data_IF_283133712270
#
_entry.id   IF_283133712270
#
_cell.length_a   1.000
_cell.length_b   1.000
_cell.length_c   1.000
_cell.angle_alpha   90.00
_cell.angle_beta   90.00
_cell.angle_gamma   90.00
#
_symmetry.space_group_name_H-M   'P 1'
#
loop_
_entity.id
_entity.type
_entity.pdbx_description
1 polymer ?
#
# COMPACT_ATOMS: atom_id res chain seq x y z
N UNK A 1 15.94 39.62 -8.47
CA UNK A 1 17.48 39.92 -7.33
C UNK A 1 17.19 41.30 -7.12
N UNK A 2 18.10 42.50 -7.87
CA UNK A 2 18.22 43.15 -7.56
C UNK A 2 16.51 44.30 -8.11
N UNK A 3 15.86 43.90 -8.70
CA UNK A 3 13.73 44.38 -9.19
C UNK A 3 13.67 43.86 -7.64
N UNK A 4 14.33 42.65 -6.86
CA UNK A 4 13.42 42.48 -5.67
C UNK A 4 13.51 43.34 -4.52
N UNK A 5 15.24 43.66 -4.83
CA UNK A 5 15.44 44.58 -3.14
C UNK A 5 14.81 45.94 -3.40
N UNK A 6 14.57 46.37 -4.82
CA UNK A 6 14.24 47.48 -4.94
C UNK A 6 12.61 47.89 -4.47
N UNK A 7 11.72 46.42 -4.42
CA UNK A 7 10.43 46.77 -4.30
C UNK A 7 10.34 46.56 -2.37
N UNK A 8 11.33 45.92 -1.78
CA UNK A 8 11.36 45.85 -0.08
C UNK A 8 11.72 47.27 0.12
N UNK A 9 12.20 48.05 -0.51
CA UNK A 9 12.86 50.10 -0.16
C UNK A 9 12.12 50.76 -0.16
N UNK A 10 11.23 50.24 -1.15
CA UNK A 10 9.99 51.33 -1.39
C UNK A 10 8.63 51.31 -0.29
N UNK A 11 8.30 49.55 0.11
CA UNK A 11 7.55 49.12 1.40
C UNK A 11 8.27 49.86 2.80
N UNK A 12 9.12 49.39 3.35
CA UNK A 12 9.68 50.19 4.17
C UNK A 12 9.64 51.71 4.59
N UNK A 13 9.40 52.43 3.77
CA UNK A 13 9.66 54.01 3.27
C UNK A 13 7.85 54.51 4.36
N UNK A 14 6.69 53.82 4.13
CA UNK A 14 5.31 54.18 4.29
C UNK A 14 5.08 54.19 5.94
N UNK A 15 5.83 52.84 6.35
CA UNK A 15 5.38 52.85 8.12
C UNK A 15 6.21 53.54 8.97
N UNK A 16 5.79 54.79 9.36
CA UNK A 16 6.60 55.57 10.44
C UNK A 16 6.06 55.38 11.66
N UNK A 17 6.91 55.52 12.88
CA UNK A 17 6.30 56.15 13.85
C UNK A 17 5.32 55.72 14.87
N UNK A 18 5.29 55.29 15.78
CA UNK A 18 5.20 55.31 16.87
C UNK A 18 5.48 54.65 18.59
N UNK A 19 5.45 55.12 19.28
CA UNK A 19 6.49 55.82 20.93
C UNK A 19 6.58 54.80 21.55
N UNK A 20 7.99 54.84 22.14
CA UNK A 20 8.58 53.91 23.71
C UNK A 20 7.86 54.08 24.70
N UNK A 21 6.89 53.68 25.42
CA UNK A 21 7.00 53.58 27.17
C UNK A 21 7.40 52.14 27.38
N UNK A 22 8.29 52.15 28.90
CA UNK A 22 8.73 51.47 29.55
C UNK A 22 8.28 50.79 30.02
N UNK A 23 8.77 49.29 29.95
CA UNK A 23 7.93 48.18 31.25
C UNK A 23 8.25 46.69 30.63
N UNK A 24 9.21 46.17 31.32
CA UNK A 24 9.48 44.98 32.40
C UNK A 24 10.72 44.09 31.48
N UNK A 25 11.93 43.66 31.80
CA UNK A 25 12.78 43.08 30.88
C UNK A 25 13.12 41.75 30.75
N UNK A 26 11.38 41.04 31.13
CA UNK A 26 12.22 38.95 30.96
C UNK A 26 11.28 38.70 29.84
N UNK A 27 10.32 39.64 29.36
CA UNK A 27 9.08 38.98 27.87
C UNK A 27 9.93 38.85 26.60
N UNK A 28 10.97 40.25 26.36
CA UNK A 28 11.18 40.82 25.27
C UNK A 28 11.92 40.19 24.17
N UNK A 29 13.29 39.17 25.34
CA UNK A 29 13.92 37.94 24.30
C UNK A 29 12.85 37.02 23.73
N UNK A 30 11.99 37.03 24.20
CA UNK A 30 11.19 35.77 23.40
C UNK A 30 10.14 36.27 22.24
N UNK A 31 9.96 37.84 22.64
CA UNK A 31 8.95 37.96 21.31
C UNK A 31 9.86 38.69 20.19
N UNK A 32 11.17 38.72 20.55
CA UNK A 32 12.23 38.64 18.99
C UNK A 32 12.54 37.65 18.59
N UNK A 33 12.83 36.63 19.58
CA UNK A 33 12.50 35.13 19.05
C UNK A 33 11.51 35.17 17.99
N UNK A 34 10.34 35.06 18.39
CA UNK A 34 9.07 34.94 17.41
C UNK A 34 9.18 35.42 16.30
N UNK A 35 9.42 36.89 16.55
CA UNK A 35 9.34 37.76 15.12
C UNK A 35 10.64 37.13 13.65
N UNK A 36 12.07 37.15 14.69
CA UNK A 36 12.56 36.14 13.50
C UNK A 36 12.16 35.08 12.77
N UNK A 37 11.59 33.76 13.75
CA UNK A 37 10.97 32.93 13.30
C UNK A 37 9.80 33.49 12.48
N UNK A 38 9.09 34.40 12.39
CA UNK A 38 8.03 34.93 11.39
C UNK A 38 8.24 35.00 9.84
N UNK A 39 9.46 36.27 10.09
CA UNK A 39 10.08 36.48 8.80
C UNK A 39 10.74 36.01 7.99
N UNK A 40 11.83 34.57 8.97
CA UNK A 40 12.31 33.38 8.03
C UNK A 40 11.02 32.89 7.59
N UNK A 41 10.10 32.66 8.17
CA UNK A 41 8.63 31.53 7.50
C UNK A 41 8.08 32.69 6.39
N UNK A 42 8.06 33.69 6.43
CA UNK A 42 7.72 34.71 5.36
C UNK A 42 8.33 34.29 3.84
N UNK A 43 9.92 34.56 4.51
CA UNK A 43 11.04 34.29 3.50
C UNK A 43 10.79 32.87 3.07
N UNK A 44 10.84 32.02 4.09
CA UNK A 44 10.84 30.32 3.26
C UNK A 44 9.63 30.00 1.85
N UNK A 45 8.64 30.70 2.49
CA UNK A 45 7.37 30.75 1.60
C UNK A 45 7.66 31.42 0.40
N UNK A 46 7.94 32.79 0.47
CA UNK A 46 8.43 33.41 -0.26
C UNK A 46 9.49 32.55 -1.46
N UNK A 47 10.18 31.74 -1.11
CA UNK A 47 11.53 31.38 -2.06
C UNK A 47 10.52 30.15 -2.76
N UNK A 48 9.82 29.01 -1.67
CA UNK A 48 8.95 28.40 -1.88
C UNK A 48 7.95 28.79 -3.21
N UNK A 49 7.24 29.54 -3.20
CA UNK A 49 6.27 30.23 -4.19
C UNK A 49 7.18 30.10 -5.77
N UNK A 50 8.44 31.12 -5.48
CA UNK A 50 9.05 31.25 -6.83
C UNK A 50 10.00 29.73 -7.56
N UNK A 51 9.90 28.61 -6.56
CA UNK A 51 10.86 27.48 -7.04
C UNK A 51 9.52 26.68 -7.43
N UNK A 52 8.34 26.85 -6.71
CA UNK A 52 7.43 26.01 -6.64
C UNK A 52 7.52 24.69 -6.10
N UNK A 53 8.25 24.73 -4.83
CA UNK A 53 8.35 24.18 -3.57
C UNK A 53 7.21 24.65 -2.35
N UNK A 54 7.35 23.43 -1.85
CA UNK A 54 6.51 23.40 -0.76
C UNK A 54 6.90 23.34 0.43
N UNK A 55 5.97 24.20 1.84
CA UNK A 55 6.82 24.55 2.76
C UNK A 55 6.01 23.83 3.89
N UNK A 56 6.71 22.67 5.17
CA UNK A 56 5.98 22.23 6.09
C UNK A 56 6.01 22.37 7.08
N UNK A 57 5.65 22.11 8.19
CA UNK A 57 6.24 22.03 9.33
C UNK A 57 6.61 20.33 9.61
N UNK A 58 7.77 20.57 10.31
CA UNK A 58 8.46 19.33 10.94
C UNK A 58 8.11 18.71 12.46
N UNK A 59 6.70 18.61 12.10
CA UNK A 59 6.23 18.21 13.71
C UNK A 59 6.47 16.81 13.46
N UNK A 60 5.67 16.15 12.66
CA UNK A 60 5.60 14.89 12.22
C UNK A 60 6.47 14.30 11.24
N UNK A 61 7.17 12.94 11.74
CA UNK A 61 7.77 12.26 10.08
C UNK A 61 6.96 11.85 9.08
N UNK A 62 5.13 11.95 8.94
CA UNK A 62 4.34 11.92 7.93
C UNK A 62 4.49 13.29 7.40
N UNK A 63 4.32 14.58 8.33
CA UNK A 63 4.26 15.81 7.25
C UNK A 63 5.36 15.77 6.57
N UNK A 64 6.83 15.68 7.05
CA UNK A 64 7.80 15.04 6.39
C UNK A 64 8.07 14.35 5.34
N UNK A 65 7.67 13.22 5.33
CA UNK A 65 7.28 12.27 4.25
C UNK A 65 6.31 12.36 2.99
N UNK A 66 5.48 13.55 3.55
CA UNK A 66 4.43 14.29 2.70
C UNK A 66 4.94 15.04 1.62
N UNK A 67 5.93 15.56 1.98
CA UNK A 67 6.92 16.99 1.29
C UNK A 67 8.14 16.13 0.92
N UNK A 68 8.89 15.22 1.24
CA UNK A 68 10.31 14.44 0.63
C UNK A 68 9.85 13.83 0.13
N UNK A 69 8.63 12.98 -0.14
CA UNK A 69 8.13 12.37 -1.82
C UNK A 69 8.24 10.89 -0.70
N UNK A 70 7.47 10.35 -0.82
CA UNK A 70 7.57 8.73 -0.73
C UNK A 70 8.68 8.86 -1.94
N UNK A 71 9.57 8.25 -2.26
CA UNK A 71 10.66 8.00 -3.62
C UNK A 71 9.60 8.02 -4.93
N UNK A 72 9.94 8.66 -5.88
CA UNK A 72 8.99 8.81 -6.87
C UNK A 72 9.69 7.82 -7.25
N UNK A 73 8.39 6.40 -7.13
CA UNK A 73 8.43 5.01 -7.98
C UNK A 73 8.52 5.01 -9.51
N UNK A 74 9.50 4.80 -10.19
CA UNK A 74 9.79 5.16 -11.87
C UNK A 74 8.61 4.61 -12.48
N UNK A 75 7.52 5.35 -13.08
CA UNK A 75 6.31 5.24 -13.61
C UNK A 75 6.89 4.07 -14.72
N UNK A 76 5.49 2.86 -14.20
CA UNK A 76 5.25 1.54 -15.01
C UNK A 76 5.86 1.84 -16.42
N UNK A 77 6.65 0.40 -16.49
CA UNK A 77 6.65 0.75 -18.14
C UNK A 77 5.70 0.75 -18.87
N UNK A 78 5.24 1.92 -19.81
CA UNK A 78 4.42 1.57 -21.03
C UNK A 78 4.57 0.35 -21.80
N UNK A 79 3.33 0.20 -21.99
CA UNK A 79 3.57 -1.02 -23.01
C UNK A 79 2.49 -0.81 -24.18
N UNK A 80 2.81 -0.94 -25.54
CA UNK A 80 2.24 -0.48 -27.06
C UNK A 80 0.85 -1.21 -26.78
N UNK A 81 -0.36 -1.16 -27.04
CA UNK A 81 -1.22 -2.31 -27.18
C UNK A 81 -2.37 -1.91 -28.68
N UNK A 82 -2.88 -2.86 -29.14
CA UNK A 82 -3.79 -2.40 -30.06
C UNK A 82 -5.03 -2.45 -29.55
N UNK A 83 -5.34 -1.08 -29.68
CA UNK A 83 -7.13 -0.68 -28.90
C UNK A 83 -8.06 -0.63 -30.24
N UNK A 84 -9.13 -1.58 -29.97
CA UNK A 84 -10.18 -1.54 -31.09
C UNK A 84 -11.35 -1.33 -30.44
N UNK A 85 -11.66 0.05 -30.25
CA UNK A 85 -12.92 0.48 -30.23
C UNK A 85 -14.43 -0.07 -31.00
N UNK A 86 -13.96 -0.06 -31.85
CA UNK A 86 -15.62 -0.30 -33.05
C UNK A 86 -14.50 -1.69 -34.05
N UNK A 87 -15.35 -2.33 -34.93
CA UNK A 87 -14.58 -3.08 -35.98
C UNK A 87 -13.63 -2.51 -37.09
N UNK A 88 -14.32 -1.12 -37.43
CA UNK A 88 -13.13 -0.39 -38.55
C UNK A 88 -12.86 0.81 -37.43
N UNK A 89 -12.01 0.66 -35.68
CA UNK A 89 -11.63 2.04 -34.95
C UNK A 89 -10.70 1.38 -34.58
N UNK A 90 -9.64 1.23 -34.72
CA UNK A 90 -8.40 1.02 -34.09
C UNK A 90 -7.35 1.71 -34.06
N UNK A 91 -6.80 1.86 -32.79
CA UNK A 91 -5.81 2.61 -32.24
C UNK A 91 -4.55 2.36 -31.50
N UNK A 92 -3.56 2.59 -32.18
CA UNK A 92 -2.48 2.15 -31.09
C UNK A 92 -2.51 2.88 -30.00
N UNK A 93 -2.57 2.63 -28.78
CA UNK A 93 -2.66 2.69 -27.49
C UNK A 93 -1.23 2.53 -26.45
N UNK A 94 -0.92 3.03 -25.41
CA UNK A 94 -0.46 2.56 -24.43
C UNK A 94 -0.99 1.87 -22.83
N UNK A 95 -0.63 1.46 -22.49
CA UNK A 95 -0.77 1.23 -20.89
C UNK A 95 -0.06 1.11 -20.19
N UNK A 96 -0.18 1.02 -18.74
CA UNK A 96 0.79 0.66 -17.94
C UNK A 96 -0.10 0.90 -16.62
N UNK A 97 0.91 -0.12 -15.34
CA UNK A 97 -0.22 -0.19 -14.47
C UNK A 97 -0.45 1.35 -13.37
N UNK A 98 -1.04 1.59 -12.69
CA UNK A 98 -1.73 2.71 -11.89
C UNK A 98 -1.24 2.57 -10.57
N UNK A 99 -1.36 1.38 -9.52
CA UNK A 99 -1.43 0.52 -8.47
C UNK A 99 -0.41 -0.40 -9.13
N UNK A 100 0.74 -0.50 -7.56
CA UNK A 100 1.59 -1.77 -7.43
C UNK A 100 1.81 -2.05 -6.02
N UNK A 101 1.41 -3.83 -5.60
CA UNK A 101 2.10 -3.84 -4.19
C UNK A 101 3.15 -3.66 -4.49
N UNK A 102 3.42 -2.87 -3.10
CA UNK A 102 5.37 -2.88 -2.96
C UNK A 102 5.48 -4.14 -1.90
N UNK A 103 6.07 -5.23 -2.67
CA UNK A 103 6.67 -6.31 -2.23
C UNK A 103 7.80 -5.64 -0.84
N UNK A 104 8.17 -6.70 0.20
CA UNK A 104 9.02 -6.66 0.71
C UNK A 104 10.41 -7.07 0.16
N UNK A 105 11.69 -6.81 0.31
CA UNK A 105 12.76 -7.45 -0.46
C UNK A 105 12.99 -8.63 0.14
N UNK A 106 13.37 -9.92 -0.63
CA UNK A 106 13.90 -11.02 -0.73
C UNK A 106 14.73 -11.50 0.52
N UNK A 107 15.03 -12.29 1.15
CA UNK A 107 16.09 -12.71 1.89
C UNK A 107 16.62 -13.62 1.42
N UNK A 108 18.31 -13.84 1.56
CA UNK A 108 18.73 -15.30 0.69
C UNK A 108 19.16 -15.90 2.11
N UNK A 109 19.41 -16.96 1.82
CA UNK A 109 19.29 -17.85 3.39
C UNK A 109 21.24 -18.23 3.14
N UNK A 110 21.91 -17.49 4.34
CA UNK A 110 23.12 -18.58 4.38
C UNK A 110 23.64 -18.97 5.32
N UNK A 111 24.64 -20.00 5.37
CA UNK A 111 25.17 -20.75 6.49
C UNK A 111 26.36 -19.89 7.17
N UNK A 112 26.80 -20.28 8.36
CA UNK A 112 27.94 -20.03 8.72
C UNK A 112 29.15 -21.36 8.74
N UNK A 113 29.91 -20.87 8.14
CA UNK A 113 31.35 -22.14 7.76
C UNK A 113 32.27 -22.35 9.25
N UNK A 114 31.82 -23.41 9.21
CA UNK A 114 32.57 -23.64 10.60
C UNK A 114 34.06 -24.52 10.73
N UNK A 115 34.78 -24.14 11.41
CA UNK A 115 36.17 -24.66 11.35
C UNK A 115 36.25 -26.11 11.94
N UNK A 116 36.99 -27.26 11.83
CA UNK A 116 36.93 -28.48 12.39
C UNK A 116 36.72 -28.64 13.82
N UNK A 117 36.72 -27.57 15.23
CA UNK A 117 36.61 -27.52 16.04
C UNK A 117 35.34 -26.97 16.78
N UNK A 118 34.77 -26.52 15.77
CA UNK A 118 33.19 -26.20 15.57
C UNK A 118 32.64 -25.05 15.89
N UNK A 119 33.30 -23.94 15.92
CA UNK A 119 33.66 -22.83 15.72
C UNK A 119 33.63 -22.19 14.49
N UNK A 120 33.37 -20.46 14.37
CA UNK A 120 33.15 -20.00 13.11
C UNK A 120 33.58 -19.57 12.46
N UNK A 121 34.35 -19.89 11.01
CA UNK A 121 35.45 -19.24 10.51
C UNK A 121 34.82 -17.42 10.48
N UNK A 122 36.49 -16.92 10.58
CA UNK A 122 36.25 -15.31 10.69
C UNK A 122 37.24 -15.02 9.94
N UNK A 123 36.81 -14.21 8.38
CA UNK A 123 37.49 -13.61 7.09
C UNK A 123 38.42 -12.44 7.91
N UNK A 124 40.03 -11.98 7.43
CA UNK A 124 40.25 -10.99 7.91
C UNK A 124 40.30 -9.67 8.54
N UNK A 125 38.81 -9.69 8.44
CA UNK A 125 38.69 -8.41 9.26
C UNK A 125 37.63 -8.58 10.11
N UNK A 126 37.58 -9.68 10.62
CA UNK A 126 36.85 -10.62 12.06
C UNK A 126 35.24 -10.57 11.36
N UNK A 127 34.97 -10.84 10.77
CA UNK A 127 33.97 -11.30 10.16
C UNK A 127 33.23 -12.31 9.65
N UNK A 128 32.43 -13.35 10.24
CA UNK A 128 31.87 -14.51 9.84
C UNK A 128 32.01 -15.03 8.25
N UNK A 129 32.44 -15.86 7.73
CA UNK A 129 32.60 -16.27 6.72
C UNK A 129 31.23 -16.89 6.15
N UNK A 130 30.60 -16.87 5.43
CA UNK A 130 29.06 -16.98 4.88
C UNK A 130 29.33 -18.03 3.67
N UNK A 131 28.64 -19.21 3.37
CA UNK A 131 28.51 -20.13 2.57
C UNK A 131 26.88 -19.98 1.89
N UNK A 132 27.24 -19.92 0.44
CA UNK A 132 25.50 -19.85 -0.03
C UNK A 132 25.03 -21.19 0.17
N UNK A 133 24.02 -21.43 0.42
CA UNK A 133 22.79 -22.69 0.54
C UNK A 133 22.64 -23.13 -0.98
N UNK A 134 22.67 -24.61 -1.26
CA UNK A 134 22.08 -25.16 -2.79
C UNK A 134 21.00 -25.57 -1.76
N UNK A 135 19.54 -25.88 -2.65
CA UNK A 135 18.56 -26.56 -1.95
C UNK A 135 18.21 -27.79 -3.29
N UNK A 136 18.12 -28.88 -2.50
CA UNK A 136 17.96 -30.22 -3.74
C UNK A 136 16.85 -30.48 -2.85
N UNK A 137 15.81 -30.88 -4.13
CA UNK A 137 14.88 -31.51 -4.00
C UNK A 137 14.47 -33.06 -4.27
N UNK A 138 14.54 -33.73 -3.48
CA UNK A 138 14.37 -35.01 -3.63
C UNK A 138 12.73 -35.56 -3.84
N UNK A 139 12.13 -36.22 -5.00
CA UNK A 139 10.93 -36.95 -5.09
C UNK A 139 10.96 -38.25 -4.78
N UNK A 140 10.35 -38.84 -3.68
CA UNK A 140 9.94 -40.50 -3.55
C UNK A 140 8.97 -40.76 -3.93
N UNK A 141 8.46 -41.76 -3.81
CA UNK A 141 7.07 -42.85 -4.31
C UNK A 141 6.31 -42.67 -2.88
N UNK A 142 5.06 -42.55 -3.04
CA UNK A 142 3.73 -42.33 -2.09
C UNK A 142 3.85 -43.42 -1.62
N UNK A 143 3.87 -44.43 -2.14
CA UNK A 143 4.15 -45.75 -1.37
C UNK A 143 5.10 -46.24 -0.68
N UNK A 144 6.39 -46.14 -0.90
CA UNK A 144 7.37 -46.26 -0.68
C UNK A 144 7.99 -45.32 -0.96
N UNK A 145 8.25 -44.43 0.27
CA UNK A 145 9.43 -43.05 0.67
C UNK A 145 10.91 -43.77 0.74
N UNK A 146 11.34 -45.02 0.19
CA UNK A 146 12.80 -45.26 0.19
C UNK A 146 12.99 -45.10 -1.42
N UNK A 147 11.91 -44.92 -1.89
CA UNK A 147 11.97 -45.13 -3.65
C UNK A 147 12.58 -43.86 -4.11
N UNK A 148 13.42 -43.39 -4.17
CA UNK A 148 13.59 -42.11 -5.16
C UNK A 148 13.32 -41.96 -6.96
N UNK A 149 12.41 -41.08 -7.13
CA UNK A 149 11.88 -41.36 -8.50
C UNK A 149 12.76 -40.41 -9.30
N UNK A 150 13.29 -40.82 -10.49
CA UNK A 150 14.26 -40.04 -10.97
C UNK A 150 13.38 -39.22 -12.25
N UNK A 151 13.95 -37.96 -12.31
CA UNK A 151 13.14 -37.01 -13.32
C UNK A 151 12.84 -37.48 -14.70
N UNK A 152 13.01 -38.33 -15.08
CA UNK A 152 13.03 -39.11 -16.30
C UNK A 152 11.20 -39.85 -15.99
N UNK A 153 10.93 -40.05 -14.75
CA UNK A 153 10.38 -41.16 -14.79
C UNK A 153 8.85 -40.19 -14.59
N UNK A 154 8.83 -38.88 -14.34
CA UNK A 154 8.37 -38.03 -14.30
C UNK A 154 7.07 -37.78 -14.88
N UNK A 155 5.98 -37.73 -15.40
CA UNK A 155 4.96 -37.03 -16.49
C UNK A 155 3.92 -36.18 -15.65
N UNK A 156 4.15 -34.73 -15.67
CA UNK A 156 2.98 -33.95 -15.56
C UNK A 156 1.43 -34.69 -15.61
N UNK A 157 0.96 -34.27 -14.50
CA UNK A 157 -0.69 -34.73 -14.72
C UNK A 157 -1.61 -33.83 -14.40
N UNK A 158 -2.58 -33.20 -14.44
CA UNK A 158 -4.08 -32.54 -14.04
C UNK A 158 -5.14 -33.55 -13.32
N UNK A 159 -5.83 -33.25 -12.66
CA UNK A 159 -6.32 -33.82 -11.93
C UNK A 159 -7.89 -33.12 -12.75
N UNK A 160 -8.67 -33.91 -13.25
CA UNK A 160 -10.11 -33.98 -14.06
C UNK A 160 -11.40 -34.92 -13.13
N UNK A 161 -11.44 -34.35 -12.10
CA UNK A 161 -12.86 -35.15 -10.79
C UNK A 161 -11.66 -35.83 -10.06
N UNK A 162 -12.51 -37.24 -10.09
CA UNK A 162 -11.67 -38.19 -9.62
C UNK A 162 -10.20 -39.07 -10.16
N UNK A 163 -9.96 -38.45 -11.61
CA UNK A 163 -9.06 -39.01 -11.94
C UNK A 163 -7.95 -38.15 -12.85
N UNK A 164 -6.74 -38.77 -13.32
CA UNK A 164 -5.10 -38.15 -13.51
C UNK A 164 -5.17 -38.17 -14.67
N UNK A 165 -4.72 -36.87 -15.50
CA UNK A 165 -4.70 -37.03 -16.92
C UNK A 165 -3.55 -36.63 -17.26
N UNK A 166 -2.71 -37.53 -17.77
CA UNK A 166 -1.19 -36.95 -18.37
C UNK A 166 -1.15 -36.73 -19.61
N UNK A 167 -0.45 -35.31 -19.40
CA UNK A 167 -0.38 -34.73 -20.36
C UNK A 167 1.28 -34.55 -20.94
N UNK A 168 1.61 -34.37 -22.11
CA UNK A 168 3.11 -34.25 -22.53
C UNK A 168 2.92 -32.77 -22.77
N UNK A 169 4.78 -32.14 -22.60
CA UNK A 169 4.84 -30.74 -22.93
C UNK A 169 4.60 -30.47 -24.23
N UNK A 170 4.65 -31.14 -25.14
CA UNK A 170 4.06 -30.68 -26.86
C UNK A 170 2.43 -30.68 -26.83
N UNK A 171 1.78 -31.67 -25.92
CA UNK A 171 0.21 -31.20 -26.09
C UNK A 171 -0.28 -29.94 -25.44
N UNK A 172 0.41 -30.11 -23.82
CA UNK A 172 0.26 -28.61 -23.27
C UNK A 172 0.86 -27.28 -24.36
N UNK A 173 1.49 -27.16 -24.90
CA UNK A 173 1.76 -26.18 -26.08
C UNK A 173 0.71 -25.97 -27.00
N UNK A 174 0.46 -27.44 -27.68
CA UNK A 174 -0.23 -27.30 -28.82
C UNK A 174 -1.77 -26.89 -28.05
N UNK A 175 -2.28 -27.11 -27.26
CA UNK A 175 -3.43 -26.75 -26.27
C UNK A 175 -3.49 -25.10 -25.64
N UNK A 176 -2.41 -24.44 -25.84
CA UNK A 176 -2.16 -22.91 -25.15
C UNK A 176 -2.75 -22.35 -26.34
N UNK A 177 -3.64 -21.26 -25.97
CA UNK A 177 -4.14 -20.40 -27.20
C UNK A 177 -3.53 -19.04 -27.18
N UNK A 178 -3.22 -19.26 -28.59
CA UNK A 178 -2.31 -18.06 -29.05
C UNK A 178 -2.93 -16.79 -28.81
N UNK A 179 -2.59 -15.86 -28.32
CA UNK A 179 -2.80 -13.96 -28.04
C UNK A 179 -2.20 -13.20 -28.34
N UNK A 180 -2.09 -12.25 -29.04
CA UNK A 180 -1.82 -11.24 -29.27
C UNK A 180 -2.11 -9.73 -27.79
N UNK A 181 -1.14 -8.95 -27.95
CA UNK A 181 -1.75 -7.67 -26.93
C UNK A 181 -2.56 -6.97 -27.33
N UNK A 182 -3.71 -6.91 -26.87
CA UNK A 182 -5.11 -6.18 -27.41
C UNK A 182 -5.60 -5.62 -26.25
N UNK A 183 -6.55 -5.27 -26.48
CA UNK A 183 -7.86 -4.44 -25.53
C UNK A 183 -8.71 -4.13 -26.40
N UNK A 184 -9.94 -4.90 -26.67
CA UNK A 184 -11.63 -4.73 -27.59
C UNK A 184 -12.51 -4.41 -26.62
N UNK A 185 -13.20 -3.63 -26.90
CA UNK A 185 -14.15 -2.76 -26.56
C UNK A 185 -15.38 -3.77 -26.67
N UNK A 186 -16.33 -4.53 -25.92
CA UNK A 186 -17.41 -5.38 -26.23
C UNK A 186 -18.36 -4.71 -26.47
N UNK A 187 -18.88 -4.01 -25.09
CA UNK A 187 -19.76 -3.01 -25.19
C UNK A 187 -20.05 -1.89 -23.83
N UNK A 188 -21.34 -0.79 -23.83
CA UNK A 188 -20.85 0.22 -23.02
C UNK A 188 -22.21 -0.14 -21.95
N UNK A 189 -22.48 -0.16 -20.70
CA UNK A 189 -23.64 -0.27 -19.84
C UNK A 189 -23.31 1.13 -18.78
N UNK A 190 -24.23 1.31 -18.00
CA UNK A 190 -24.31 2.49 -16.89
C UNK A 190 -23.47 2.45 -16.12
N UNK A 191 -22.38 2.97 -15.38
CA UNK A 191 -22.07 3.81 -14.44
C UNK A 191 -21.93 2.51 -13.37
N UNK A 192 -23.46 3.08 -12.68
CA UNK A 192 -23.98 2.63 -11.39
C UNK A 192 -24.21 0.96 -11.55
N UNK A 193 -24.33 0.30 -12.46
CA UNK A 193 -24.25 -0.69 -13.03
C UNK A 193 -23.34 -2.62 -12.41
N UNK A 194 -21.61 -1.42 -12.32
CA UNK A 194 -21.05 -2.10 -11.76
C UNK A 194 -20.77 -2.26 -10.28
N UNK A 195 -20.81 -3.19 -9.41
CA UNK A 195 -20.63 -2.77 -8.18
C UNK A 195 -18.87 -2.80 -7.85
N UNK A 196 -18.51 -2.19 -7.38
CA UNK A 196 -17.35 -1.46 -6.76
C UNK A 196 -16.72 -3.00 -6.37
N UNK A 197 -17.30 -3.52 -5.88
CA UNK A 197 -16.75 -5.16 -4.39
C UNK A 197 -16.31 -6.22 -5.67
N UNK A 198 -17.11 -5.79 -7.25
CA UNK A 198 -16.75 -6.97 -8.11
C UNK A 198 -15.33 -6.95 -8.97
N UNK A 199 -14.75 -5.89 -8.56
CA UNK A 199 -13.49 -5.27 -9.02
C UNK A 199 -12.73 -6.22 -8.66
N UNK A 200 -11.32 -6.43 -9.30
CA UNK A 200 -10.48 -7.38 -8.85
C UNK A 200 -9.34 -7.02 -9.81
N UNK A 201 -8.00 -7.37 -9.13
CA UNK A 201 -6.47 -7.02 -9.54
C UNK A 201 -6.23 -5.47 -9.71
N UNK A 202 -5.00 -4.87 -9.93
CA UNK A 202 -5.19 -3.66 -10.08
C UNK A 202 -5.04 -3.04 -11.49
N UNK A 203 -5.63 -1.87 -11.49
CA UNK A 203 -6.04 -0.72 -12.42
C UNK A 203 -4.48 -0.47 -13.05
N UNK A 204 -4.99 -0.65 -14.85
CA UNK A 204 -4.05 -0.28 -15.85
C UNK A 204 -4.67 0.98 -16.16
N UNK A 205 -3.68 2.20 -16.77
CA UNK A 205 -3.84 3.55 -16.86
C UNK A 205 -4.05 3.28 -18.65
N UNK A 206 -4.89 3.60 -19.39
CA UNK A 206 -4.61 3.40 -21.14
C UNK A 206 -4.57 5.14 -21.52
N UNK A 207 -3.68 4.97 -21.94
CA UNK A 207 -3.33 6.60 -22.72
C UNK A 207 -3.39 6.04 -24.57
N UNK A 208 -3.21 7.08 -25.28
CA UNK A 208 -2.92 7.34 -26.51
C UNK A 208 -1.14 7.14 -26.84
N UNK A 209 -0.50 7.03 -25.92
CA UNK A 209 0.94 7.01 -25.75
C UNK A 209 1.42 8.39 -26.78
N UNK A 210 2.68 8.48 -27.71
CA UNK A 210 3.15 9.29 -28.55
C UNK A 210 2.09 10.37 -29.70
N UNK A 211 1.22 9.18 -29.88
CA UNK A 211 0.02 9.62 -30.67
C UNK A 211 -0.51 10.49 -30.51
N UNK A 212 -0.57 11.88 -31.18
CA UNK A 212 -1.79 12.94 -30.95
C UNK A 212 -3.10 12.71 -31.17
N UNK A 213 -3.40 12.09 -32.34
CA UNK A 213 -4.54 11.05 -32.74
C UNK A 213 -5.13 10.28 -32.14
N UNK A 214 -4.32 9.19 -31.27
CA UNK A 214 -4.65 8.50 -30.35
C UNK A 214 -5.13 8.70 -28.95
N UNK A 215 -3.94 10.25 -28.53
CA UNK A 215 -4.52 11.15 -27.27
C UNK A 215 -6.01 11.63 -27.31
N UNK A 216 -5.76 12.19 -28.47
CA UNK A 216 -7.31 12.98 -28.37
C UNK A 216 -8.69 12.14 -28.51
N UNK A 217 -8.66 10.96 -29.43
CA UNK A 217 -9.95 10.11 -29.74
C UNK A 217 -9.79 9.34 -28.29
N UNK A 218 -9.15 9.16 -27.40
CA UNK A 218 -9.28 8.05 -26.09
C UNK A 218 -9.29 9.44 -25.04
N UNK A 219 -9.54 10.51 -24.99
CA UNK A 219 -9.33 11.38 -24.80
C UNK A 219 -11.04 11.89 -24.56
N UNK A 220 -11.29 11.77 -26.24
CA UNK A 220 -12.93 12.37 -26.15
C UNK A 220 -13.51 11.12 -25.88
N UNK A 221 -13.17 10.07 -26.13
CA UNK A 221 -13.91 9.08 -25.08
C UNK A 221 -14.08 9.06 -23.76
N UNK A 222 -13.14 9.56 -23.11
CA UNK A 222 -13.45 9.28 -21.85
C UNK A 222 -14.42 10.42 -21.66
N UNK A 223 -14.07 11.61 -22.15
CA UNK A 223 -15.10 12.70 -21.80
C UNK A 223 -16.93 12.32 -22.15
N UNK A 224 -17.22 11.67 -23.39
CA UNK A 224 -17.86 11.02 -23.77
C UNK A 224 -18.64 10.26 -22.63
N UNK A 225 -18.01 9.39 -22.20
CA UNK A 225 -18.32 8.19 -21.26
C UNK A 225 -18.61 8.86 -19.47
N UNK A 226 -18.61 9.99 -19.69
CA UNK A 226 -18.46 10.54 -18.58
C UNK A 226 -19.57 11.38 -18.62
N UNK A 227 -19.68 12.22 -19.45
CA UNK A 227 -21.11 13.05 -19.94
C UNK A 227 -22.34 12.33 -19.95
N UNK A 228 -22.17 10.84 -20.38
CA UNK A 228 -23.29 9.86 -20.21
C UNK A 228 -23.24 9.14 -19.44
N UNK A 229 -22.32 9.16 -17.98
CA UNK A 229 -22.82 8.16 -16.83
C UNK A 229 -22.49 7.06 -16.89
N UNK A 230 -21.33 6.29 -18.05
CA UNK A 230 -21.78 4.70 -19.23
C UNK A 230 -19.53 4.70 -18.57
N UNK A 231 -19.92 3.16 -18.41
CA UNK A 231 -18.28 2.57 -18.72
C UNK A 231 -18.72 1.71 -19.69
N UNK A 232 -17.60 1.42 -20.07
CA UNK A 232 -17.21 0.21 -20.99
C UNK A 232 -16.66 -1.11 -20.45
N UNK A 233 -17.01 -2.31 -21.11
CA UNK A 233 -16.86 -3.53 -20.83
C UNK A 233 -15.62 -3.67 -21.88
N UNK A 234 -14.59 -4.22 -21.43
CA UNK A 234 -13.51 -4.55 -22.75
C UNK A 234 -12.35 -6.46 -22.59
N UNK A 235 -12.59 -6.75 -23.41
CA UNK A 235 -11.87 -7.83 -23.61
C UNK A 235 -9.95 -7.28 -23.27
N UNK A 236 -9.29 -7.65 -22.72
CA UNK A 236 -7.61 -7.51 -22.80
C UNK A 236 -6.73 -8.50 -22.37
N UNK A 237 -5.55 -8.39 -23.11
CA UNK A 237 -5.16 -9.62 -23.06
C UNK A 237 -3.77 -8.38 -22.89
N UNK A 238 -2.87 -8.87 -21.64
CA UNK A 238 -2.11 -8.62 -20.74
C UNK A 238 -0.71 -8.40 -22.04
N UNK A 239 -0.05 -10.00 -21.96
CA UNK A 239 1.10 -10.21 -22.30
C UNK A 239 0.65 -10.90 -23.66
N UNK A 240 1.17 -11.21 -24.79
CA UNK A 240 1.63 -12.50 -25.93
C UNK A 240 1.45 -13.61 -25.02
N UNK A 241 0.47 -14.28 -25.54
CA UNK A 241 0.04 -15.95 -25.37
C UNK A 241 -0.31 -15.95 -23.78
N UNK A 242 -0.68 -14.68 -22.99
CA UNK A 242 -1.32 -14.43 -21.85
C UNK A 242 -2.81 -15.11 -22.18
N UNK A 243 -3.68 -15.09 -21.42
CA UNK A 243 -5.03 -15.53 -20.55
C UNK A 243 -5.32 -13.90 -21.27
N UNK A 244 -6.80 -14.16 -22.02
CA UNK A 244 -7.62 -12.68 -22.15
C UNK A 244 -8.15 -12.66 -20.62
N UNK A 245 -8.13 -11.92 -20.09
CA UNK A 245 -9.12 -11.12 -19.11
C UNK A 245 -10.35 -10.18 -19.46
N UNK A 246 -11.35 -9.63 -18.94
CA UNK A 246 -12.12 -9.32 -19.30
C UNK A 246 -12.53 -7.78 -17.90
N UNK A 247 -12.94 -6.81 -18.48
CA UNK A 247 -13.04 -5.77 -17.34
C UNK A 247 -13.44 -4.57 -18.02
N UNK A 248 -13.89 -3.68 -17.03
CA UNK A 248 -14.43 -2.62 -16.96
C UNK A 248 -13.66 -1.57 -17.40
N UNK A 249 -13.76 -0.59 -18.46
CA UNK A 249 -13.26 0.36 -18.60
C UNK A 249 -13.92 1.80 -18.28
N UNK A 250 -13.16 2.52 -17.36
CA UNK A 250 -13.59 4.00 -16.82
C UNK A 250 -12.93 4.91 -17.12
N UNK A 251 -13.73 5.95 -17.26
CA UNK A 251 -13.27 7.22 -17.60
C UNK A 251 -12.54 7.95 -16.15
N UNK A 252 -11.27 8.65 -16.34
CA UNK A 252 -10.43 9.03 -15.40
C UNK A 252 -10.41 10.36 -15.80
N UNK A 253 -10.91 11.22 -14.76
CA UNK A 253 -10.40 13.07 -14.32
C UNK A 253 -9.20 13.16 -14.03
N UNK A 254 -8.46 14.02 -14.36
CA UNK A 254 -6.83 14.23 -14.02
C UNK A 254 -7.14 15.82 -13.64
N UNK A 255 -7.89 15.88 -12.46
CA UNK A 255 -7.56 17.50 -12.10
C UNK A 255 -6.25 17.86 -11.43
N UNK A 256 -5.37 18.06 -12.16
CA UNK A 256 -4.31 18.53 -11.90
C UNK A 256 -4.02 20.04 -11.39
N UNK A 257 -4.50 20.69 -10.64
CA UNK A 257 -4.68 21.38 -10.30
C UNK A 257 -3.24 21.94 -9.35
N UNK A 258 -2.15 22.06 -10.38
CA UNK A 258 -0.87 22.10 -9.52
C UNK A 258 -0.83 23.56 -9.75
N UNK A 259 -0.59 24.40 -8.65
CA UNK A 259 -0.41 25.95 -9.30
C UNK A 259 -1.02 26.52 -9.80
N UNK A 260 -1.79 26.40 -9.69
CA UNK A 260 -3.16 27.54 -10.24
C UNK A 260 -3.12 27.64 -11.91
N UNK A 261 -2.47 26.84 -12.75
CA UNK A 261 -2.18 26.86 -13.89
C UNK A 261 -3.54 25.84 -14.22
N UNK A 262 -4.24 25.95 -15.16
CA UNK A 262 -4.83 25.01 -15.29
C UNK A 262 -4.12 24.44 -16.82
N UNK A 263 -3.01 23.41 -16.40
CA UNK A 263 -2.55 22.38 -17.72
C UNK A 263 -3.88 21.40 -18.24
N UNK A 264 -4.10 21.83 -19.07
CA UNK A 264 -5.17 20.64 -19.64
C UNK A 264 -4.19 19.01 -20.35
N UNK A 265 -4.37 18.37 -18.73
CA UNK A 265 -3.84 16.82 -18.84
C UNK A 265 -5.06 16.49 -19.91
N UNK A 266 -4.53 15.85 -20.70
CA UNK A 266 -5.83 14.68 -21.45
C UNK A 266 -6.22 13.76 -20.62
N UNK A 267 -7.49 13.65 -20.75
CA UNK A 267 -8.10 12.30 -20.05
C UNK A 267 -7.50 11.06 -20.33
N UNK A 268 -7.65 10.06 -19.29
CA UNK A 268 -7.05 8.68 -19.09
C UNK A 268 -8.40 7.92 -19.16
N UNK A 269 -8.38 6.27 -19.60
CA UNK A 269 -9.53 5.70 -18.90
C UNK A 269 -8.43 4.64 -18.58
N UNK A 270 -9.32 3.97 -17.61
CA UNK A 270 -8.72 3.28 -16.18
C UNK A 270 -9.50 1.64 -16.81
N UNK A 271 -8.79 0.55 -17.18
CA UNK A 271 -9.13 -0.48 -17.35
C UNK A 271 -8.71 -1.71 -15.71
N UNK A 272 -9.93 -2.08 -14.90
CA UNK A 272 -10.05 -2.84 -14.20
C UNK A 272 -10.83 -4.56 -14.36
N UNK A 273 -9.50 -5.34 -14.03
CA UNK A 273 -10.22 -6.56 -14.27
C UNK A 273 -11.71 -6.89 -13.63
N UNK A 274 -12.40 -7.33 -14.10
CA UNK A 274 -14.05 -8.08 -13.53
C UNK A 274 -13.71 -9.66 -13.53
N UNK A 275 -14.48 -10.09 -12.07
CA UNK A 275 -14.16 -11.87 -12.19
C UNK A 275 -14.91 -12.27 -13.56
N UNK A 276 -14.53 -13.90 -13.71
CA UNK A 276 -15.69 -14.50 -14.20
C UNK A 276 -16.51 -14.97 -13.90
N UNK A 277 -17.04 -16.31 -14.18
CA UNK A 277 -18.74 -16.74 -13.55
C UNK A 277 -17.85 -18.00 -12.35
N UNK A 278 -16.80 -17.91 -13.08
CA UNK A 278 -16.13 -19.73 -11.78
C UNK A 278 -15.25 -18.45 -10.76
N UNK A 279 -14.98 -17.59 -10.33
CA UNK A 279 -14.15 -16.21 -9.50
C UNK A 279 -15.18 -16.33 -8.63
N UNK A 280 -16.52 -16.39 -9.14
CA UNK A 280 -17.80 -16.05 -8.16
C UNK A 280 -18.64 -16.98 -7.27
N UNK A 281 -18.27 -16.86 -5.69
CA UNK A 281 -18.36 -17.89 -5.06
C UNK A 281 -19.76 -17.09 -4.51
N UNK A 282 -20.91 -17.80 -4.88
CA UNK A 282 -22.19 -18.03 -4.01
C UNK A 282 -22.81 -17.85 -2.68
N UNK A 283 -22.18 -17.37 -1.62
CA UNK A 283 -22.43 -17.86 -0.44
C UNK A 283 -24.07 -17.11 0.04
N UNK A 284 -25.00 -17.61 0.46
CA UNK A 284 -25.86 -17.61 0.97
C UNK A 284 -26.01 -17.11 2.50
N UNK A 285 -26.05 -15.66 2.84
CA UNK A 285 -26.33 -15.68 4.25
C UNK A 285 -27.57 -15.00 4.85
N UNK A 286 -27.82 -15.35 6.35
CA UNK A 286 -29.15 -14.95 6.22
C UNK A 286 -29.26 -13.06 6.55
N UNK A 287 -30.22 -12.83 5.95
CA UNK A 287 -30.67 -11.31 5.67
C UNK A 287 -30.28 -10.62 7.62
N UNK A 288 -29.67 -9.71 7.87
CA UNK A 288 -29.81 -8.79 9.13
C UNK A 288 -31.31 -8.23 8.93
N UNK A 289 -32.03 -8.96 10.37
CA UNK A 289 -33.60 -7.99 10.43
C UNK A 289 -33.38 -6.62 11.48
N UNK A 290 -33.82 -5.22 10.99
CA UNK A 290 -33.81 -3.99 11.20
C UNK A 290 -34.84 -3.95 12.38
N UNK A 291 -35.33 -5.09 12.89
CA UNK A 291 -36.28 -5.43 14.19
C UNK A 291 -35.43 -5.74 15.55
N UNK A 292 -33.94 -6.72 15.11
CA UNK A 292 -33.31 -6.84 16.13
C UNK A 292 -32.73 -5.69 16.53
N UNK A 293 -33.04 -4.52 16.67
CA UNK A 293 -32.46 -3.22 17.30
C UNK A 293 -33.37 -2.50 17.65
N UNK A 294 -32.97 -1.89 19.08
CA UNK A 294 -33.61 -0.60 19.87
C UNK A 294 -33.54 0.62 18.43
N UNK A 295 -34.53 1.43 19.02
CA UNK A 295 -34.21 2.86 18.31
C UNK A 295 -32.84 3.95 19.55
N UNK A 296 -33.18 2.98 20.21
CA UNK A 296 -32.10 4.01 21.27
C UNK A 296 -30.59 3.38 20.89
N UNK A 297 -30.51 2.10 20.43
CA UNK A 297 -29.48 1.53 19.70
C UNK A 297 -28.70 1.85 18.44
N UNK A 298 -30.12 2.43 17.60
CA UNK A 298 -29.48 3.27 16.39
C UNK A 298 -29.30 4.22 17.03
N UNK A 299 -29.96 5.46 17.73
CA UNK A 299 -29.32 6.53 17.77
C UNK A 299 -27.96 6.85 18.39
N UNK A 300 -27.69 5.66 19.51
CA UNK A 300 -26.12 5.58 19.85
C UNK A 300 -25.47 5.27 19.36
N UNK A 301 -25.69 4.77 17.93
CA UNK A 301 -24.65 4.12 16.69
C UNK A 301 -24.35 5.65 16.03
N UNK A 302 -25.68 5.93 15.95
CA UNK A 302 -25.47 7.45 14.89
C UNK A 302 -24.65 8.32 15.53
N UNK A 303 -24.81 8.80 16.73
CA UNK A 303 -24.08 9.64 17.85
C UNK A 303 -22.39 9.59 17.82
N UNK A 304 -22.11 7.78 17.68
CA UNK A 304 -21.08 7.53 17.64
C UNK A 304 -20.60 7.62 16.20
N UNK A 305 -20.76 7.81 15.15
CA UNK A 305 -20.20 7.76 14.01
C UNK A 305 -20.12 9.26 13.40
N UNK A 306 -20.85 10.18 14.42
CA UNK A 306 -20.79 11.58 14.03
C UNK A 306 -19.68 12.02 14.58
N UNK A 307 -19.39 11.25 16.10
CA UNK A 307 -18.22 11.32 16.71
C UNK A 307 -16.54 10.83 16.17
N UNK A 308 -17.05 10.08 15.06
CA UNK A 308 -15.55 9.38 14.76
C UNK A 308 -15.58 10.07 13.16
N UNK A 309 -16.34 10.58 12.36
CA UNK A 309 -16.24 10.59 11.54
C UNK A 309 -14.98 11.85 11.40
N UNK A 310 -13.98 11.49 10.68
CA UNK A 310 -12.46 12.04 9.97
C UNK A 310 -12.45 13.23 8.73
N UNK A 311 -12.04 13.74 9.18
CA UNK A 311 -11.82 14.78 7.32
C UNK A 311 -10.99 14.19 6.77
N UNK A 312 -11.20 14.24 5.79
CA UNK A 312 -10.52 13.80 4.36
C UNK A 312 -8.93 14.02 4.26
N UNK A 313 -8.60 14.89 5.01
CA UNK A 313 -7.20 15.17 5.34
C UNK A 313 -6.54 14.79 6.07
N UNK A 314 -7.15 14.67 7.22
CA UNK A 314 -6.36 14.07 8.60
C UNK A 314 -5.99 12.14 8.41
N UNK A 315 -6.89 11.75 7.43
CA UNK A 315 -6.07 10.06 7.81
C UNK A 315 -6.07 9.66 5.85
N UNK A 316 -5.26 10.55 5.14
CA UNK A 316 -5.26 9.93 3.63
C UNK A 316 -3.62 8.58 3.50
N UNK A 317 -4.92 7.36 3.38
CA UNK A 317 -3.70 6.41 3.48
C UNK A 317 -2.84 6.44 1.79
N UNK A 318 -3.38 7.47 0.95
CA UNK A 318 -2.39 7.61 -0.26
C UNK A 318 -1.06 8.10 0.09
N UNK A 319 -1.04 9.06 1.08
CA UNK A 319 0.42 9.58 1.40
C UNK A 319 0.79 8.99 2.79
N UNK A 320 0.29 7.74 3.41
CA UNK A 320 0.75 7.28 4.10
C UNK A 320 1.61 5.98 3.27
N UNK A 321 2.79 6.04 4.05
CA UNK A 321 3.67 4.55 3.29
C UNK A 321 3.74 3.64 4.00
N UNK A 322 3.97 2.41 3.39
CA UNK A 322 3.66 0.65 4.01
C UNK A 322 4.14 1.04 5.50
N UNK A 323 4.11 0.58 6.32
CA UNK A 323 4.57 0.87 8.28
C UNK A 323 5.52 -0.61 8.24
N UNK A 324 4.84 -1.62 7.13
CA UNK A 324 6.02 -2.93 6.96
C UNK A 324 7.81 -2.74 6.36
N UNK A 325 7.43 -1.77 5.31
CA UNK A 325 9.26 -1.83 4.58
C UNK A 325 10.04 -0.32 5.86
N UNK A 326 8.65 0.15 6.00
CA UNK A 326 9.34 1.29 7.41
C UNK A 326 10.09 0.86 8.32
N UNK A 327 9.48 -0.23 9.19
CA UNK A 327 10.18 -1.08 9.99
C UNK A 327 10.98 -2.21 9.88
N UNK A 328 11.05 -2.71 8.61
CA UNK A 328 12.55 -3.40 7.90
C UNK A 328 13.61 -2.75 7.87
N UNK A 329 13.26 -1.40 7.20
CA UNK A 329 14.53 -0.53 7.27
C UNK A 329 15.29 -0.01 8.55
N UNK A 330 13.87 0.12 9.77
CA UNK A 330 14.49 0.92 10.61
C UNK A 330 15.11 -0.40 11.58
N UNK A 331 14.91 -2.02 11.56
CA UNK A 331 15.59 -2.68 12.33
C UNK A 331 17.09 -3.20 11.50
N UNK A 332 16.94 -2.68 10.07
CA UNK A 332 18.39 -3.05 9.33
C UNK A 332 19.34 -1.98 9.81
N UNK A 333 18.68 -0.65 9.81
CA UNK A 333 20.04 0.16 9.95
C UNK A 333 19.88 0.46 11.69
N UNK A 334 19.42 -0.61 12.50
CA UNK A 334 19.48 -0.71 13.76
C UNK A 334 20.76 -1.55 13.53
N UNK A 335 20.68 -2.57 13.61
CA UNK A 335 21.37 -3.78 13.74
C UNK A 335 22.74 -3.55 12.39
N UNK A 336 22.95 -2.88 11.90
CA UNK A 336 23.82 -2.48 10.75
C UNK A 336 25.00 -1.57 12.05
N UNK A 337 24.04 -0.51 12.65
CA UNK A 337 25.18 0.44 13.24
C UNK A 337 25.59 -0.28 14.42
N UNK A 338 24.37 -0.77 15.05
CA UNK A 338 25.26 -1.88 16.99
C UNK A 338 25.84 -2.95 16.69
N UNK A 339 26.20 -2.79 15.26
CA UNK A 339 27.19 -4.42 15.17
C UNK A 339 26.61 -5.84 15.26
N UNK A 340 25.73 -5.41 15.99
CA UNK A 340 24.53 -6.76 16.02
C UNK A 340 24.29 -7.79 14.90
N UNK A 341 24.88 -7.29 13.98
CA UNK A 341 24.78 -7.87 12.89
C UNK A 341 25.37 -9.19 12.86
N UNK A 342 26.63 -9.26 13.70
CA UNK A 342 27.58 -9.87 13.48
C UNK A 342 27.75 -10.70 14.87
N UNK A 343 27.81 -11.87 15.76
CA UNK A 343 28.19 -12.55 16.88
C UNK A 343 27.52 -12.37 17.86
N UNK A 344 26.86 -13.78 17.83
CA UNK A 344 26.68 -14.42 18.72
C UNK A 344 26.13 -16.24 18.56
N UNK A 345 26.86 -17.20 19.09
CA UNK A 345 26.44 -18.23 18.38
C UNK A 345 25.28 -18.79 19.25
N UNK A 346 24.45 -17.82 20.05
CA UNK A 346 23.43 -18.16 20.96
C UNK A 346 21.89 -17.39 20.17
N UNK A 347 21.83 -17.79 18.96
CA UNK A 347 20.40 -17.67 18.04
C UNK A 347 19.91 -16.01 18.13
N UNK A 348 19.16 -15.78 17.73
CA UNK A 348 18.22 -15.10 16.92
C UNK A 348 18.13 -13.97 18.23
N UNK A 349 19.01 -12.46 18.05
CA UNK A 349 18.88 -11.64 19.17
C UNK A 349 17.60 -10.90 19.26
N UNK A 350 16.84 -11.00 20.18
CA UNK A 350 15.27 -10.57 19.73
C UNK A 350 15.71 -8.61 19.21
N UNK A 351 14.49 -8.58 18.17
CA UNK A 351 14.46 -7.25 18.05
C UNK A 351 14.29 -6.56 19.21
N UNK A 352 14.27 -5.38 19.23
CA UNK A 352 13.85 -4.29 19.70
C UNK A 352 12.13 -4.43 20.24
N UNK A 353 11.45 -3.82 20.75
CA UNK A 353 10.14 -3.77 20.56
C UNK A 353 9.98 -2.55 20.21
N UNK A 354 8.55 -2.23 19.03
CA UNK A 354 8.00 -1.67 18.25
C UNK A 354 8.15 -0.05 19.05
N UNK A 355 8.88 0.81 19.63
CA UNK A 355 8.44 1.62 20.50
C UNK A 355 7.23 2.08 20.48
N UNK A 356 6.31 2.50 21.49
CA UNK A 356 5.04 2.85 21.04
C UNK A 356 5.07 4.61 21.06
N UNK A 357 5.95 5.14 20.93
CA UNK A 357 6.34 6.84 20.13
C UNK A 357 6.36 6.34 18.80
N UNK A 358 6.83 4.78 18.24
CA UNK A 358 6.67 4.51 16.80
C UNK A 358 5.39 4.54 16.12
N UNK A 359 4.45 3.68 16.75
CA UNK A 359 2.98 3.89 16.31
C UNK A 359 2.30 5.35 16.22
N UNK A 360 2.91 6.47 17.74
CA UNK A 360 2.43 7.58 17.22
C UNK A 360 2.92 8.51 16.40
N UNK A 361 4.07 7.82 15.63
CA UNK A 361 4.79 8.42 15.00
C UNK A 361 4.65 7.69 13.24
N UNK A 362 4.07 6.90 13.01
CA UNK A 362 3.14 6.13 12.06
C UNK A 362 1.89 6.80 11.32
N UNK A 363 1.47 7.70 12.39
CA UNK A 363 0.34 7.93 12.03
C UNK A 363 -0.85 7.13 11.92
N UNK A 364 -0.67 5.74 11.90
CA UNK A 364 -1.78 4.63 11.90
C UNK A 364 -2.80 4.90 12.94
N UNK A 365 -2.08 5.07 14.23
CA UNK A 365 -3.55 5.67 15.17
C UNK A 365 -4.22 6.60 14.33
N UNK A 366 -5.75 6.32 15.13
CA UNK A 366 -6.86 7.78 15.01
C UNK A 366 -6.35 8.91 16.03
N UNK A 367 -6.47 9.98 14.99
CA UNK A 367 -5.71 11.26 16.23
C UNK A 367 -6.13 11.55 17.67
N UNK A 368 -5.76 11.69 18.19
CA UNK A 368 -5.76 12.32 19.46
C UNK A 368 -7.29 12.58 19.84
N UNK A 369 -7.20 13.96 18.83
CA UNK A 369 -8.64 14.95 19.31
C UNK A 369 -9.93 13.85 18.68
N UNK A 370 -10.10 13.29 18.07
CA UNK A 370 -11.03 12.35 17.42
C UNK A 370 -11.43 11.06 18.79
N UNK A 371 -10.10 10.63 19.37
CA UNK A 371 -10.78 9.65 20.63
C UNK A 371 -10.79 10.39 21.61
N UNK A 372 -10.65 11.22 21.88
CA UNK A 372 -10.82 12.70 23.42
C UNK A 372 -12.60 12.96 22.84
N UNK A 373 -12.69 13.14 21.48
CA UNK A 373 -14.32 13.74 21.05
C UNK A 373 -14.73 12.45 21.48
N UNK A 374 -14.96 11.02 21.25
CA UNK A 374 -15.51 9.85 20.74
C UNK A 374 -15.79 9.15 22.47
N UNK A 375 -14.61 9.15 23.37
CA UNK A 375 -14.76 9.00 24.71
C UNK A 375 -16.21 8.41 25.22
N UNK A 376 -16.91 10.22 25.05
CA UNK A 376 -18.01 9.74 26.23
C UNK A 376 -19.16 9.18 24.76
N UNK A 377 -19.31 8.95 23.39
CA UNK A 377 -20.02 8.38 23.17
C UNK A 377 -19.58 6.29 22.85
N UNK A 378 -18.61 6.38 22.83
CA UNK A 378 -18.20 4.86 23.26
C UNK A 378 -18.41 4.32 24.24
N UNK A 379 -18.16 5.09 25.38
CA UNK A 379 -19.30 4.46 26.84
C UNK A 379 -20.29 4.50 26.32
N UNK A 380 -20.71 4.93 25.93
CA UNK A 380 -22.53 5.11 26.34
C UNK A 380 -22.93 3.74 24.98
N UNK A 381 -22.22 3.28 24.03
CA UNK A 381 -22.37 2.42 22.94
C UNK A 381 -21.31 1.41 23.47
N UNK A 382 -20.96 1.01 24.81
CA UNK A 382 -20.40 0.27 25.15
C UNK A 382 -21.14 -0.48 26.48
N UNK A 383 -22.32 0.54 26.74
CA UNK A 383 -22.84 0.19 28.03
C UNK A 383 -24.40 -0.44 27.74
N UNK A 384 -24.84 0.05 26.23
CA UNK A 384 -26.02 -0.31 25.50
C UNK A 384 -25.74 -1.96 24.96
N UNK A 385 -24.61 -2.25 24.32
CA UNK A 385 -24.74 -3.25 23.75
C UNK A 385 -23.89 -4.17 24.79
N UNK A 386 -24.79 -5.10 25.23
CA UNK A 386 -23.97 -6.69 25.90
C UNK A 386 -22.98 -7.24 24.67
N UNK A 387 -22.28 -7.78 25.38
CA UNK A 387 -20.76 -8.57 24.48
C UNK A 387 -20.40 -9.39 25.37
N UNK A 388 -20.79 -10.53 25.12
CA UNK A 388 -19.98 -11.61 25.95
C UNK A 388 -19.38 -12.62 25.29
N UNK A 389 -18.01 -12.39 25.55
CA UNK A 389 -17.31 -13.58 24.40
C UNK A 389 -17.93 -15.17 24.92
N UNK A 390 -17.98 -15.37 24.07
CA UNK A 390 -18.40 -16.98 24.09
C UNK A 390 -17.16 -17.81 24.44
N UNK A 391 -17.12 -19.00 25.42
CA UNK A 391 -16.14 -19.63 26.16
C UNK A 391 -15.43 -20.20 24.42
N UNK A 392 -13.95 -20.42 24.72
CA UNK A 392 -13.99 -21.02 23.04
C UNK A 392 -13.94 -22.87 22.41
N UNK A 393 -14.64 -23.48 23.68
CA UNK A 393 -15.15 -24.57 23.55
C UNK A 393 -16.36 -24.87 22.30
N UNK A 394 -16.93 -23.94 22.16
CA UNK A 394 -18.16 -23.74 20.91
C UNK A 394 -17.77 -23.70 19.69
N UNK A 395 -16.36 -23.42 19.16
CA UNK A 395 -16.02 -23.26 17.82
C UNK A 395 -15.09 -24.77 17.88
N UNK A 396 -15.81 -25.52 17.44
CA UNK A 396 -15.54 -27.29 17.47
C UNK A 396 -13.83 -27.49 17.04
N UNK A 397 -13.95 -28.06 18.20
CA UNK A 397 -12.08 -29.13 17.82
C UNK A 397 -11.77 -29.17 17.44
N UNK A 398 -10.82 -27.90 16.86
CA UNK A 398 -9.62 -27.34 16.40
C UNK A 398 -9.11 -27.09 17.64
N UNK A 399 -8.27 -28.08 18.15
CA UNK A 399 -6.96 -27.85 19.53
C UNK A 399 -6.50 -26.10 19.10
N UNK A 400 -7.20 -25.19 20.13
CA UNK A 400 -6.51 -24.22 20.12
C UNK A 400 -4.63 -25.14 20.65
N UNK A 401 -3.69 -24.90 19.47
CA UNK A 401 -2.41 -25.11 20.00
C UNK A 401 -2.25 -23.84 19.98
N UNK A 402 -2.04 -22.96 20.57
CA UNK A 402 -1.57 -21.94 21.19
C UNK A 402 -1.25 -22.17 22.74
N UNK A 403 -0.61 -23.10 23.06
CA UNK A 403 0.13 -23.52 24.41
C UNK A 403 0.74 -22.43 24.24
N UNK A 404 1.00 -21.17 25.16
CA UNK A 404 2.13 -20.17 25.56
C UNK A 404 3.87 -21.14 24.90
N UNK A 405 4.16 -21.01 24.25
CA UNK A 405 5.71 -21.51 24.11
C UNK A 405 6.48 -20.96 25.89
N UNK A 406 6.29 -21.72 26.32
CA UNK A 406 7.27 -21.29 27.52
C UNK A 406 8.47 -21.82 26.97
N UNK A 407 9.34 -20.91 27.26
CA UNK A 407 11.31 -20.66 26.73
C UNK A 407 11.53 -21.36 28.32
N UNK A 408 12.40 -22.15 27.76
CA UNK A 408 12.98 -22.31 29.03
C UNK A 408 13.94 -21.32 30.11
N UNK A 409 14.10 -20.45 30.01
CA UNK A 409 13.96 -19.20 30.79
C UNK A 409 13.27 -18.97 31.61
N UNK A 410 11.79 -19.25 31.16
CA UNK A 410 10.55 -18.94 31.91
C UNK A 410 10.30 -20.18 33.03
N UNK A 411 11.28 -21.22 33.38
CA UNK A 411 10.97 -22.40 33.81
C UNK A 411 11.96 -22.05 35.38
N UNK A 412 12.94 -21.41 35.92
CA UNK A 412 14.00 -21.36 36.47
C UNK A 412 13.01 -20.11 37.16
N UNK A 413 11.93 -19.85 36.99
CA UNK A 413 11.40 -18.70 38.45
C UNK A 413 10.49 -19.28 39.34
N UNK A 414 10.32 -20.84 38.47
CA UNK A 414 9.37 -21.84 39.57
C UNK A 414 9.57 -22.43 40.15
N UNK A 415 10.73 -22.51 41.50
CA UNK A 415 11.72 -23.39 42.12
C UNK A 415 11.51 -23.83 43.37
N UNK A 416 9.81 -23.46 42.93
CA UNK A 416 8.81 -23.92 44.51
C UNK A 416 7.98 -24.97 44.41
N UNK A 417 8.79 -26.39 43.85
CA UNK A 417 7.92 -27.49 44.00
C UNK A 417 8.87 -28.77 43.63
N UNK A 418 9.31 -28.77 44.31
CA UNK A 418 10.33 -30.47 44.56
C UNK A 418 9.91 -30.89 46.08
#
# INVERSE_FOLDING_TARGET
LQKAVQAIQEEESEEGEESKEEGDSSDSSSEASVNVKKENEKLLMSIAKITGGAVTAARNLIEMMKVAGTKKIPRSMKKKMEFTIAPNLVLNAEYSLLVVKANLPTLRMHAFVKDADGEVCTDADSKPVMADLLKDTVYTDKHNTDIEVPPENRIKAYRYGGDYITTNAYDEESLKMESKIAMRVIGFVASGSIPRGALIDSGYAVTGGISPRAQAAISSLAQAMEEDDVVAIARFVKMEDADPVIGVLMPMKIDLRQNGQEEQVPHKLVFIQMPFEEDYAKYTFRSFRPEETTELQKATAEDLIDSMMLSPDELDSSTTPNPAIRSLNRTLIQRVIEGVAVETEDGPTANDAIDEDCFEEFALATPAHVLEKCQMATQKFSALFDLDKAEEEAIGKGKSTRKKRRYWSQVQEDDDLF
#
